data_IF_959591042896
#
_entry.id   IF_959591042896
#
_cell.length_a   1.000
_cell.length_b   1.000
_cell.length_c   1.000
_cell.angle_alpha   90.00
_cell.angle_beta   90.00
_cell.angle_gamma   90.00
#
_symmetry.space_group_name_H-M   'P 1'
#
loop_
_entity.id
_entity.type
_entity.pdbx_description
1 polymer ?
#
# COMPACT_ATOMS: atom_id res chain seq x y z
N UNK A 1 -2.93 8.51 -14.27
CA UNK A 1 -2.80 7.43 -13.16
C UNK A 1 -3.01 6.74 -13.28
N UNK A 2 -1.83 5.57 -13.02
CA UNK A 2 -2.55 4.27 -12.85
C UNK A 2 -3.25 3.73 -11.86
N UNK A 3 -4.55 3.18 -12.48
CA UNK A 3 -5.43 2.55 -11.93
C UNK A 3 -5.49 1.06 -11.35
N UNK A 4 -4.92 -0.03 -12.64
CA UNK A 4 -5.08 -1.20 -12.44
C UNK A 4 -3.54 -1.72 -11.88
N UNK A 5 -2.47 -2.60 -11.79
CA UNK A 5 -1.78 -3.70 -11.19
C UNK A 5 -1.34 -4.81 -12.26
N UNK A 6 -0.16 -4.71 -12.65
CA UNK A 6 0.27 -5.86 -13.84
C UNK A 6 0.04 -7.45 -12.46
N UNK A 7 -0.67 -8.09 -12.84
CA UNK A 7 -0.34 -9.40 -11.89
C UNK A 7 0.80 -10.67 -13.20
N UNK A 8 1.27 -11.64 -11.75
CA UNK A 8 2.12 -12.55 -12.40
C UNK A 8 1.13 -13.46 -13.61
N UNK A 9 -0.34 -13.42 -13.52
CA UNK A 9 -1.49 -13.85 -14.25
C UNK A 9 -0.97 -13.22 -15.62
N UNK A 10 -0.89 -13.68 -16.60
CA UNK A 10 -0.80 -13.31 -18.32
C UNK A 10 -2.57 -12.82 -18.26
N UNK A 11 -2.51 -11.55 -18.80
CA UNK A 11 -3.53 -10.81 -19.28
C UNK A 11 -4.39 -10.46 -18.19
N UNK A 12 -4.64 -10.67 -17.32
CA UNK A 12 -5.07 -10.46 -15.96
C UNK A 12 -4.12 -8.94 -14.73
N UNK A 13 -4.98 -8.27 -14.43
CA UNK A 13 -4.78 -6.98 -13.80
C UNK A 13 -5.76 -6.58 -12.47
N UNK A 14 -4.84 -6.39 -11.28
CA UNK A 14 -5.28 -6.41 -10.21
C UNK A 14 -6.37 -5.22 -10.35
N UNK A 15 -7.15 -4.82 -9.83
CA UNK A 15 -7.77 -3.75 -9.32
C UNK A 15 -7.10 -2.52 -7.91
N UNK A 16 -6.41 -1.52 -8.55
CA UNK A 16 -5.55 -1.14 -7.42
C UNK A 16 -5.98 0.55 -6.92
N UNK A 17 -6.09 1.47 -7.80
CA UNK A 17 -6.78 2.76 -7.59
C UNK A 17 -7.80 2.95 -7.64
N UNK A 18 -8.54 1.79 -8.45
CA UNK A 18 -9.96 1.82 -8.96
C UNK A 18 -11.52 0.92 -8.49
N UNK A 19 -12.11 1.18 -7.91
CA UNK A 19 -13.34 -0.30 -7.61
C UNK A 19 -13.14 -1.57 -8.07
N UNK A 20 -13.28 -2.49 -7.91
CA UNK A 20 -13.90 -3.72 -8.57
C UNK A 20 -15.58 -3.44 -8.77
N UNK A 21 -15.34 -3.84 -10.02
CA UNK A 21 -17.22 -3.63 -10.47
C UNK A 21 -18.29 -4.54 -9.80
N UNK A 22 -17.58 -5.69 -9.25
CA UNK A 22 -18.58 -6.50 -8.38
C UNK A 22 -18.70 -6.23 -7.22
N UNK A 23 -17.36 -6.04 -6.68
CA UNK A 23 -18.09 -5.78 -5.10
C UNK A 23 -17.49 -4.01 -4.42
N UNK A 24 -17.47 -3.43 -5.36
CA UNK A 24 -17.08 -1.81 -4.87
C UNK A 24 -16.08 -1.79 -4.31
N UNK A 25 -15.06 -2.51 -4.02
CA UNK A 25 -13.58 -2.32 -3.21
C UNK A 25 -12.29 -2.46 -4.33
N UNK A 26 -11.37 -1.71 -3.89
CA UNK A 26 -9.77 -2.17 -4.09
C UNK A 26 -9.49 -2.98 -3.81
N UNK A 27 -8.15 -3.33 -4.60
CA UNK A 27 -7.67 -4.79 -3.98
C UNK A 27 -7.78 -5.94 -3.97
N UNK A 28 -6.90 -6.87 -4.35
CA UNK A 28 -7.09 -7.91 -4.39
C UNK A 28 -8.15 -8.58 -5.75
N UNK A 29 -8.81 -7.98 -5.98
CA UNK A 29 -9.83 -8.22 -7.00
C UNK A 29 -8.78 -8.78 -8.95
N UNK A 30 -9.06 -8.98 -9.87
CA UNK A 30 -8.60 -8.64 -11.21
C UNK A 30 -9.58 -8.93 -12.19
N UNK A 31 -9.32 -7.60 -12.75
CA UNK A 31 -9.79 -8.36 -14.56
C UNK A 31 -8.80 -8.62 -15.52
N UNK A 32 -9.58 -9.30 -16.59
CA UNK A 32 -9.38 -9.51 -17.39
C UNK A 32 -8.93 -7.98 -18.51
N UNK A 33 -7.88 -8.75 -19.46
CA UNK A 33 -7.43 -6.94 -20.30
C UNK A 33 -8.92 -6.43 -21.48
N UNK A 34 -9.73 -7.89 -21.54
CA UNK A 34 -10.35 -7.57 -22.69
C UNK A 34 -11.77 -7.30 -22.10
N UNK A 35 -11.81 -6.89 -20.57
CA UNK A 35 -13.48 -6.26 -19.71
C UNK A 35 -13.86 -7.42 -19.68
N UNK A 36 -13.87 -8.99 -20.37
CA UNK A 36 -15.17 -9.52 -20.51
C UNK A 36 -15.34 -10.84 -19.11
N UNK A 37 -14.19 -10.53 -17.91
CA UNK A 37 -14.19 -11.21 -16.83
C UNK A 37 -13.63 -10.16 -15.33
N UNK A 38 -14.57 -11.05 -14.51
CA UNK A 38 -13.82 -10.36 -13.04
C UNK A 38 -13.18 -11.12 -12.29
N UNK A 39 -12.44 -11.53 -11.60
CA UNK A 39 -11.77 -12.34 -10.77
C UNK A 39 -12.16 -11.46 -8.92
N UNK A 40 -13.32 -11.87 -8.56
CA UNK A 40 -13.53 -11.58 -7.48
C UNK A 40 -12.83 -12.17 -5.84
N UNK A 41 -12.73 -11.58 -4.67
CA UNK A 41 -12.23 -11.97 -3.33
C UNK A 41 -13.37 -11.72 -2.73
N UNK A 42 -14.46 -11.24 -2.70
CA UNK A 42 -15.47 -11.34 -1.59
C UNK A 42 -16.78 -11.27 -2.36
N UNK A 43 -17.18 -11.46 -3.71
CA UNK A 43 -18.64 -12.22 -4.05
C UNK A 43 -18.46 -13.24 -4.53
N UNK A 44 -19.13 -14.21 -4.07
CA UNK A 44 -19.19 -15.46 -4.70
C UNK A 44 -19.90 -16.03 -6.08
N UNK A 45 -19.20 -16.32 -6.77
CA UNK A 45 -20.18 -16.68 -7.59
C UNK A 45 -19.76 -18.39 -8.07
N UNK A 46 -20.90 -18.87 -8.96
CA UNK A 46 -20.78 -20.39 -9.09
C UNK A 46 -19.20 -21.41 -9.72
N UNK A 47 -18.54 -19.94 -10.46
CA UNK A 47 -17.21 -20.27 -10.80
C UNK A 47 -16.52 -19.94 -10.05
N UNK A 48 -15.17 -21.06 -9.31
CA UNK A 48 -14.08 -20.27 -8.55
C UNK A 48 -12.86 -20.19 -10.05
N UNK A 49 -12.42 -18.72 -10.04
CA UNK A 49 -10.81 -18.40 -10.53
C UNK A 49 -10.01 -19.48 -9.44
N UNK A 50 -9.44 -18.89 -8.32
CA UNK A 50 -8.94 -19.93 -7.69
C UNK A 50 -9.31 -20.21 -6.41
N UNK A 51 -9.29 -21.52 -6.42
CA UNK A 51 -10.07 -22.29 -5.06
C UNK A 51 -8.68 -22.19 -3.96
N UNK A 52 -7.45 -23.06 -4.21
CA UNK A 52 -6.75 -23.38 -2.96
C UNK A 52 -6.12 -22.58 -3.10
N UNK A 53 -6.16 -21.00 -2.46
CA UNK A 53 -5.16 -20.31 -2.51
C UNK A 53 -5.57 -19.43 -1.18
N UNK A 54 -4.12 -18.62 -0.80
CA UNK A 54 -4.18 -17.89 0.44
C UNK A 54 -5.56 -16.45 0.34
N UNK A 55 -5.94 -16.21 -1.21
CA UNK A 55 -6.90 -15.40 -1.50
C UNK A 55 -8.22 -16.27 -2.31
N UNK A 56 -9.10 -16.80 -1.85
CA UNK A 56 -9.66 -17.61 -3.06
C UNK A 56 -10.65 -16.47 -3.66
N UNK A 57 -10.87 -16.67 -4.93
CA UNK A 57 -11.32 -16.04 -5.73
C UNK A 57 -12.29 -16.87 -6.97
N UNK A 58 -13.65 -15.45 -6.90
CA UNK A 58 -14.88 -16.00 -7.88
C UNK A 58 -14.49 -15.18 -9.23
N UNK A 59 -15.18 -16.01 -10.58
CA UNK A 59 -15.23 -16.03 -11.47
C UNK A 59 -16.29 -15.05 -11.68
N UNK A 60 -16.47 -13.63 -12.35
CA UNK A 60 -17.76 -13.38 -13.19
C UNK A 60 -17.61 -12.91 -14.34
N UNK A 61 -18.30 -13.25 -15.15
CA UNK A 61 -18.18 -12.66 -16.52
C UNK A 61 -19.25 -11.43 -16.81
N UNK A 62 -18.40 -10.41 -17.38
CA UNK A 62 -19.75 -9.55 -17.79
C UNK A 62 -19.80 -9.38 -19.33
N UNK A 63 -21.34 -9.12 -19.44
CA UNK A 63 -22.03 -8.80 -20.28
C UNK A 63 -22.14 -7.55 -21.10
N UNK A 64 -22.51 -7.00 -22.78
CA UNK A 64 -22.90 -6.05 -22.87
C UNK A 64 -21.98 -4.77 -22.57
N UNK A 65 -22.59 -3.69 -22.17
CA UNK A 65 -21.83 -2.19 -21.78
C UNK A 65 -21.26 -2.36 -20.45
N UNK A 66 -21.06 -3.33 -19.82
CA UNK A 66 -20.54 -3.60 -18.64
C UNK A 66 -19.17 -4.09 -18.80
N UNK A 67 -18.70 -4.21 -20.26
CA UNK A 67 -17.38 -4.79 -20.11
C UNK A 67 -16.40 -3.25 -21.23
N UNK A 68 -15.75 -3.18 -19.99
CA UNK A 68 -14.37 -2.43 -20.63
C UNK A 68 -12.80 -2.73 -20.46
N UNK A 69 -12.38 -2.52 -21.77
CA UNK A 69 -11.14 -2.98 -22.28
C UNK A 69 -10.33 -2.35 -21.06
N UNK A 70 -9.42 -2.91 -20.57
CA UNK A 70 -8.20 -2.65 -19.80
C UNK A 70 -7.04 -1.55 -20.41
N UNK A 71 -6.75 -0.20 -20.66
CA UNK A 71 -6.27 0.77 -21.44
C UNK A 71 -4.64 0.29 -20.80
N UNK A 72 -3.56 -0.05 -21.64
CA UNK A 72 -1.96 -0.18 -21.52
C UNK A 72 -1.48 1.24 -20.09
N UNK A 73 -2.11 2.03 -20.82
CA UNK A 73 -1.54 3.37 -19.93
C UNK A 73 -2.00 3.22 -18.47
N UNK A 74 -3.16 2.92 -18.54
CA UNK A 74 -3.79 2.75 -16.87
C UNK A 74 -3.14 1.87 -16.10
N UNK A 75 -2.01 1.22 -16.63
CA UNK A 75 -1.40 -0.38 -15.70
C UNK A 75 0.13 0.58 -15.34
N UNK A 76 0.43 -0.06 -14.27
CA UNK A 76 1.44 0.32 -13.08
C UNK A 76 2.14 -1.39 -13.67
N UNK A 77 3.17 -1.11 -14.11
CA UNK A 77 3.97 -2.31 -14.24
C UNK A 77 4.86 -3.37 -12.68
N UNK A 78 4.86 -4.68 -12.73
CA UNK A 78 5.80 -5.11 -12.14
C UNK A 78 6.52 -4.21 -12.71
N UNK A 79 7.30 -3.73 -11.38
CA UNK A 79 8.98 -3.55 -11.08
C UNK A 79 9.09 -4.67 -10.58
N UNK A 80 10.38 -5.14 -11.41
CA UNK A 80 11.37 -6.56 -11.28
C UNK A 80 12.08 -6.43 -10.41
N UNK A 81 11.58 -5.99 -8.58
CA UNK A 81 13.13 -5.78 -7.86
C UNK A 81 13.97 -7.38 -7.30
N UNK A 82 14.94 -6.98 -6.80
CA UNK A 82 15.99 -8.17 -6.78
C UNK A 82 15.10 -9.19 -5.84
N UNK A 83 15.66 -10.56 -5.96
CA UNK A 83 15.23 -11.43 -5.11
C UNK A 83 14.97 -10.91 -3.78
N UNK A 84 14.31 -11.60 -2.95
CA UNK A 84 14.26 -11.43 -1.48
C UNK A 84 15.96 -12.28 -1.13
N UNK A 85 16.39 -11.30 0.09
CA UNK A 85 17.64 -12.07 0.89
C UNK A 85 17.36 -13.64 1.73
N UNK A 86 18.21 -14.42 2.37
CA UNK A 86 17.66 -15.29 3.38
C UNK A 86 17.43 -14.85 4.12
N UNK A 87 16.80 -15.52 5.44
CA UNK A 87 16.54 -14.87 6.47
C UNK A 87 17.66 -14.34 7.64
N UNK A 88 18.98 -15.32 7.17
CA UNK A 88 19.87 -15.33 8.13
C UNK A 88 20.12 -13.57 7.70
N UNK A 89 20.50 -13.65 6.64
CA UNK A 89 21.24 -12.08 5.84
C UNK A 89 20.24 -10.89 6.47
N UNK A 90 19.04 -11.32 6.38
CA UNK A 90 17.98 -10.18 6.60
C UNK A 90 17.98 -9.64 7.99
N UNK A 91 18.30 -10.95 8.92
CA UNK A 91 18.33 -10.89 10.43
C UNK A 91 19.20 -10.40 11.05
N UNK A 92 20.37 -10.62 10.33
CA UNK A 92 21.59 -9.47 10.25
C UNK A 92 21.44 -8.13 9.78
N UNK A 93 20.87 -7.78 9.27
CA UNK A 93 21.33 -6.27 8.82
C UNK A 93 20.16 -5.86 9.98
N UNK A 94 18.75 -6.48 9.72
CA UNK A 94 17.71 -5.41 10.35
C UNK A 94 17.66 -5.89 11.88
N UNK A 95 18.97 -6.46 12.76
CA UNK A 95 19.42 -6.54 14.23
C UNK A 95 20.35 -5.17 14.26
N UNK A 96 21.44 -5.09 13.36
CA UNK A 96 21.69 -3.83 13.21
C UNK A 96 21.21 -2.83 12.66
N UNK A 97 20.22 -2.63 12.33
CA UNK A 97 18.91 -1.51 11.86
C UNK A 97 18.34 -1.26 13.48
N UNK A 98 18.42 -2.15 14.18
CA UNK A 98 17.37 -1.77 15.82
C UNK A 98 18.17 -1.44 16.77
N UNK A 99 20.06 -1.29 16.32
CA UNK A 99 20.83 -1.23 17.15
C UNK A 99 21.10 0.22 16.39
N UNK A 100 21.03 0.76 15.52
CA UNK A 100 21.09 1.72 15.15
C UNK A 100 20.41 3.07 15.30
N UNK A 101 19.10 2.54 16.00
CA UNK A 101 17.70 3.25 16.02
C UNK A 101 17.40 3.75 17.47
N UNK A 102 16.54 4.11 18.00
CA UNK A 102 15.97 4.65 19.21
C UNK A 102 14.47 4.59 19.18
N UNK A 103 13.96 4.57 20.37
CA UNK A 103 12.42 4.69 20.36
C UNK A 103 12.21 6.09 21.01
N UNK A 104 11.23 6.57 20.26
CA UNK A 104 10.94 8.64 20.56
C UNK A 104 10.32 8.37 22.34
N UNK A 105 10.24 9.19 22.79
CA UNK A 105 9.47 9.32 23.77
C UNK A 105 7.76 9.41 23.81
N UNK A 106 7.62 10.31 22.42
CA UNK A 106 5.90 10.09 21.84
C UNK A 106 5.25 8.38 21.66
N UNK A 107 6.22 8.13 20.90
CA UNK A 107 6.04 6.53 20.82
C UNK A 107 6.08 5.54 22.18
N UNK A 108 7.27 5.30 23.12
CA UNK A 108 7.34 5.01 24.16
C UNK A 108 6.03 5.29 25.15
N UNK A 109 5.61 6.91 25.15
CA UNK A 109 4.36 7.08 25.90
C UNK A 109 3.18 6.76 25.09
N UNK A 110 3.12 6.44 23.92
CA UNK A 110 1.99 5.58 23.41
C UNK A 110 1.81 4.50 23.54
N UNK A 111 2.89 3.49 22.94
CA UNK A 111 2.72 2.36 23.69
C UNK A 111 2.33 1.64 24.99
N UNK A 112 2.83 2.31 26.34
CA UNK A 112 2.55 2.70 27.47
C UNK A 112 1.12 3.45 27.87
N UNK A 113 0.49 3.64 27.07
CA UNK A 113 -0.42 4.08 27.31
C UNK A 113 -1.67 3.19 27.75
N UNK A 114 -2.99 4.17 28.66
CA UNK A 114 -3.96 3.53 28.59
C UNK A 114 -4.27 2.31 27.49
N UNK A 115 -4.58 2.44 26.58
CA UNK A 115 -5.23 2.22 25.64
C UNK A 115 -4.28 1.17 24.81
N UNK A 116 -3.02 0.81 24.70
CA UNK A 116 -2.05 0.22 24.66
C UNK A 116 -1.48 -0.77 25.63
N UNK A 117 -1.44 -0.51 26.75
CA UNK A 117 -1.20 -1.40 27.96
C UNK A 117 0.17 -2.00 28.14
N UNK A 118 1.11 -1.93 27.64
CA UNK A 118 2.80 -2.38 27.42
C UNK A 118 2.98 -1.99 28.26
N UNK A 119 3.64 -3.10 29.20
CA UNK A 119 4.82 -2.93 30.32
C UNK A 119 6.21 -2.78 29.71
N UNK A 120 7.00 -1.78 30.43
CA UNK A 120 8.66 -1.41 30.01
C UNK A 120 9.18 -2.41 29.50
N UNK A 121 9.54 -3.86 30.20
CA UNK A 121 9.77 -4.95 30.03
C UNK A 121 9.34 -5.19 28.53
N UNK A 122 8.36 -5.16 28.52
CA UNK A 122 7.46 -6.07 26.53
C UNK A 122 8.38 -5.17 25.46
N UNK A 123 7.89 -3.70 26.02
CA UNK A 123 8.56 -2.63 25.14
C UNK A 123 10.07 -3.21 24.95
N UNK A 124 10.91 -3.17 25.67
CA UNK A 124 12.31 -3.84 25.34
C UNK A 124 12.25 -4.96 24.97
N UNK A 125 11.67 -5.53 25.39
CA UNK A 125 11.80 -7.42 24.83
C UNK A 125 11.67 -7.21 23.19
N UNK A 126 10.30 -6.80 22.88
CA UNK A 126 10.05 -6.27 21.54
C UNK A 126 10.66 -5.56 20.71
N UNK A 127 11.89 -4.43 21.15
CA UNK A 127 12.60 -4.26 20.84
C UNK A 127 11.83 -2.53 19.45
N UNK A 128 10.81 -2.76 19.76
CA UNK A 128 10.30 -0.94 19.16
C UNK A 128 11.02 -0.37 18.94
N UNK A 129 11.14 0.51 17.79
CA UNK A 129 11.92 1.46 17.59
C UNK A 129 10.98 2.48 16.50
N UNK A 130 11.98 3.90 16.35
CA UNK A 130 11.23 4.59 15.41
C UNK A 130 11.95 5.32 14.59
N UNK A 131 10.97 5.42 13.26
CA UNK A 131 11.58 5.49 12.27
C UNK A 131 12.74 6.97 12.26
N UNK A 132 13.94 6.71 11.84
CA UNK A 132 15.13 7.60 12.06
C UNK A 132 14.58 9.17 10.94
N UNK A 133 14.59 10.24 11.21
CA UNK A 133 14.55 11.38 10.75
C UNK A 133 15.78 11.57 9.46
N UNK A 134 16.79 10.60 9.66
CA UNK A 134 17.43 10.78 8.86
C UNK A 134 17.96 9.51 8.11
N UNK A 135 17.25 8.74 7.02
CA UNK A 135 17.50 7.55 6.62
C UNK A 135 18.33 7.00 6.04
N UNK A 136 19.00 7.89 5.14
CA UNK A 136 20.01 7.63 4.71
C UNK A 136 21.45 7.69 5.22
N UNK A 137 22.01 8.17 6.12
CA UNK A 137 22.69 8.69 7.39
C UNK A 137 22.58 7.07 8.53
N UNK A 138 21.41 6.28 8.74
CA UNK A 138 21.24 4.89 9.08
C UNK A 138 21.78 4.06 8.23
N UNK A 139 21.13 4.30 7.01
CA UNK A 139 21.83 3.53 5.70
C UNK A 139 23.23 3.21 5.77
N UNK A 140 23.74 4.14 5.43
CA UNK A 140 25.57 4.63 5.45
C UNK A 140 25.80 3.82 6.65
N UNK A 141 25.49 4.41 8.10
CA UNK A 141 26.32 3.80 8.91
C UNK A 141 26.26 1.83 8.46
N UNK A 142 24.85 1.55 8.50
CA UNK A 142 24.80 -0.01 8.51
C UNK A 142 25.71 -0.94 7.65
N UNK A 143 25.63 0.19 6.28
CA UNK A 143 26.65 -0.41 4.98
C UNK A 143 27.82 -0.97 5.60
N UNK A 144 28.30 0.25 6.60
CA UNK A 144 30.11 0.65 7.29
C UNK A 144 30.50 -0.62 8.06
N UNK A 145 29.03 -0.31 9.02
CA UNK A 145 29.91 -1.19 10.49
C UNK A 145 29.09 -2.52 9.92
N UNK A 146 28.41 -2.56 8.71
CA UNK A 146 28.69 -5.03 8.12
C UNK A 146 29.28 -4.98 7.44
N UNK A 147 29.98 -3.74 6.71
CA UNK A 147 31.13 -4.42 5.68
C UNK A 147 30.40 -4.65 4.50
N UNK A 148 29.14 -4.21 4.23
CA UNK A 148 28.15 -4.73 2.80
C UNK A 148 28.58 -3.98 1.95
N UNK A 149 28.23 -4.73 0.76
CA UNK A 149 28.31 -3.53 -0.85
C UNK A 149 27.28 -2.82 -1.16
N UNK A 150 25.91 -3.36 -0.81
CA UNK A 150 24.68 -3.05 -1.00
C UNK A 150 23.45 -3.82 -0.24
N UNK A 151 22.53 -3.49 -0.15
CA UNK A 151 21.14 -3.77 0.31
C UNK A 151 20.25 -4.32 -0.82
N UNK A 152 21.34 -4.84 -1.72
CA UNK A 152 19.71 -5.46 -2.88
C UNK A 152 19.63 -6.60 -2.44
N UNK A 153 17.83 -6.81 -2.46
CA UNK A 153 17.25 -7.96 -1.89
C UNK A 153 16.91 -7.74 -0.20
N UNK A 154 17.25 -6.52 0.17
CA UNK A 154 16.92 -6.25 1.76
C UNK A 154 15.34 -5.42 1.45
N UNK A 155 14.64 -5.89 1.89
CA UNK A 155 13.22 -5.43 1.51
C UNK A 155 13.14 -3.79 2.62
N UNK A 156 12.74 -2.69 1.49
CA UNK A 156 12.47 -1.34 2.02
C UNK A 156 14.10 -0.53 2.06
N UNK A 157 14.96 -1.20 1.62
CA UNK A 157 16.25 -0.30 1.32
C UNK A 157 16.18 -0.14 -0.11
N UNK A 158 16.54 1.08 -0.35
CA UNK A 158 16.40 1.09 -1.81
C UNK A 158 17.30 1.82 -2.56
N UNK A 159 18.06 2.07 -3.32
CA UNK A 159 19.08 3.29 -3.93
C UNK A 159 18.36 4.57 -4.32
N UNK A 160 18.13 5.53 -3.69
CA UNK A 160 18.06 6.39 -4.13
C UNK A 160 18.79 7.45 -5.68
N UNK A 161 17.76 7.20 -6.80
CA UNK A 161 18.68 8.24 -7.85
C UNK A 161 20.01 7.60 -7.85
N UNK A 162 20.38 6.54 -7.88
CA UNK A 162 21.36 5.70 -8.28
C UNK A 162 22.76 5.99 -7.70
N UNK A 163 22.15 6.99 -6.40
CA UNK A 163 23.53 7.78 -5.83
C UNK A 163 23.81 7.26 -4.32
N UNK A 164 22.49 6.56 -3.46
CA UNK A 164 22.96 6.80 -2.04
C UNK A 164 21.76 5.81 -1.84
N UNK A 165 22.49 4.48 -0.76
CA UNK A 165 21.17 3.55 -0.28
C UNK A 165 20.50 4.31 0.85
N UNK A 166 19.83 4.59 0.89
CA UNK A 166 18.63 5.10 1.91
C UNK A 166 17.32 3.92 2.21
N UNK A 167 16.68 4.47 3.52
CA UNK A 167 15.09 3.52 3.91
C UNK A 167 14.17 3.71 3.56
N UNK A 168 13.33 3.27 2.81
CA UNK A 168 12.35 3.42 2.19
C UNK A 168 10.87 3.51 3.74
N UNK A 169 10.25 4.69 3.96
CA UNK A 169 9.57 4.72 5.20
C UNK A 169 8.85 6.46 5.51
N UNK A 170 8.48 6.61 6.67
CA UNK A 170 8.10 7.90 7.32
C UNK A 170 8.09 7.67 8.56
N UNK A 171 7.97 8.75 9.11
CA UNK A 171 8.14 8.90 10.60
C UNK A 171 6.44 7.88 11.26
N UNK A 172 6.97 7.64 11.98
CA UNK A 172 6.37 6.32 13.24
C UNK A 172 7.50 5.42 13.40
N UNK A 173 6.41 4.22 13.95
CA UNK A 173 6.97 3.57 14.85
C UNK A 173 7.17 1.82 13.61
N UNK A 174 8.56 1.43 14.22
CA UNK A 174 8.97 0.02 13.65
C UNK A 174 8.52 -0.97 14.28
N UNK A 175 7.83 -1.94 13.89
CA UNK A 175 7.62 -3.31 14.91
C UNK A 175 8.19 -4.37 14.36
N UNK A 176 9.26 -4.86 14.90
CA UNK A 176 10.03 -6.07 14.25
C UNK A 176 8.95 -7.42 14.08
N UNK A 177 9.30 -7.78 12.46
CA UNK A 177 8.73 -8.81 12.36
C UNK A 177 9.77 -10.56 12.43
N UNK A 178 9.21 -11.04 13.40
CA UNK A 178 10.07 -12.35 13.87
C UNK A 178 9.85 -14.08 13.24
N UNK A 179 10.47 -14.51 12.79
CA UNK A 179 10.19 -15.91 12.26
C UNK A 179 10.21 -17.10 13.20
N UNK A 180 9.77 -17.90 12.96
CA UNK A 180 10.21 -19.28 14.02
C UNK A 180 11.57 -19.81 14.68
N UNK A 181 12.29 -19.18 13.90
CA UNK A 181 13.50 -18.90 14.98
C UNK A 181 14.40 -17.84 15.74
N UNK A 182 12.96 -16.58 15.47
CA UNK A 182 13.38 -15.85 16.25
C UNK A 182 13.93 -14.59 15.34
N UNK A 183 14.46 -15.00 14.28
CA UNK A 183 15.25 -14.10 13.86
C UNK A 183 14.59 -12.90 12.72
N UNK A 184 15.15 -11.57 12.57
CA UNK A 184 13.82 -10.88 12.26
C UNK A 184 13.76 -10.79 10.83
N UNK A 185 13.03 -10.83 10.76
CA UNK A 185 12.95 -10.96 8.68
C UNK A 185 12.03 -10.24 8.01
N UNK A 186 11.66 -8.93 8.81
CA UNK A 186 11.28 -7.75 8.15
C UNK A 186 10.37 -6.87 9.72
N UNK A 187 9.37 -5.96 9.03
CA UNK A 187 9.32 -5.10 9.98
C UNK A 187 7.32 -4.87 9.55
N UNK A 188 6.77 -4.23 10.76
CA UNK A 188 5.38 -3.77 10.16
C UNK A 188 5.23 -2.60 11.02
N UNK A 189 5.14 -1.28 9.73
CA UNK A 189 5.38 0.15 10.38
C UNK A 189 3.89 0.13 10.53
N UNK A 190 3.96 1.65 12.05
CA UNK A 190 2.85 2.34 11.82
C UNK A 190 3.17 3.80 11.84
N UNK A 191 2.50 4.18 10.97
CA UNK A 191 3.10 5.55 10.47
C UNK A 191 2.35 6.81 11.39
N UNK A 192 2.78 7.76 12.16
CA UNK A 192 2.22 8.80 12.98
C UNK A 192 1.11 9.89 12.21
N UNK A 193 1.42 10.47 11.55
CA UNK A 193 0.46 11.19 10.15
C UNK A 193 0.00 10.29 9.09
N UNK A 194 -0.59 9.68 8.92
CA UNK A 194 -1.02 8.66 7.54
C UNK A 194 -1.57 9.70 6.82
N UNK A 195 -1.71 10.14 5.65
CA UNK A 195 -1.98 11.15 4.46
C UNK A 195 -3.58 10.21 4.42
N UNK A 196 -4.52 11.47 4.10
CA UNK A 196 -5.71 11.04 3.59
C UNK A 196 -5.87 10.44 2.58
N UNK A 197 -6.46 9.79 1.82
CA UNK A 197 -6.69 8.71 0.28
C UNK A 197 -8.38 8.92 0.36
N UNK A 198 -8.81 9.19 -0.94
CA UNK A 198 -10.00 9.33 -1.80
C UNK A 198 -10.62 7.70 -2.24
N UNK A 199 -11.43 7.48 -1.41
CA UNK A 199 -12.54 6.60 -2.06
C UNK A 199 -13.71 6.75 -2.83
N UNK A 200 -13.51 5.97 -3.99
CA UNK A 200 -14.19 5.99 -4.89
C UNK A 200 -15.53 4.69 -5.52
N UNK A 201 -16.66 5.03 -5.22
CA UNK A 201 -17.20 4.50 -5.69
C UNK A 201 -18.05 4.70 -7.10
N UNK A 202 -18.40 4.20 -7.68
CA UNK A 202 -18.98 4.22 -9.23
C UNK A 202 -20.37 4.12 -10.03
N UNK A 203 -20.85 4.64 -10.89
CA UNK A 203 -22.43 4.27 -10.47
C UNK A 203 -21.70 3.89 -12.32
N UNK A 204 -20.82 4.27 -13.04
CA UNK A 204 -20.75 4.29 -14.22
C UNK A 204 -19.07 3.90 -14.13
N UNK A 205 -18.35 2.92 -15.21
CA UNK A 205 -16.94 3.52 -15.33
C UNK A 205 -16.25 4.89 -15.91
N UNK A 206 -15.76 5.33 -15.59
CA UNK A 206 -14.73 6.77 -15.76
C UNK A 206 -14.67 7.46 -14.94
N UNK A 207 -15.12 7.78 -13.76
CA UNK A 207 -15.39 8.51 -12.57
C UNK A 207 -13.81 8.38 -11.93
N UNK A 208 -12.80 9.43 -11.68
CA UNK A 208 -11.72 9.12 -10.79
C UNK A 208 -11.72 10.19 -10.00
N UNK A 209 -11.32 10.14 -9.03
CA UNK A 209 -10.79 11.32 -8.17
C UNK A 209 -9.09 10.80 -7.00
N UNK A 210 -8.75 12.25 -6.80
CA UNK A 210 -7.23 12.60 -6.32
C UNK A 210 -7.59 13.41 -4.90
N UNK A 211 -6.55 12.95 -4.28
CA UNK A 211 -6.29 14.19 -3.39
C UNK A 211 -5.17 15.21 -4.23
N UNK A 212 -5.50 16.37 -4.18
CA UNK A 212 -4.09 17.21 -5.34
C UNK A 212 -3.52 18.11 -4.03
N UNK A 213 -4.14 18.20 -2.88
CA UNK A 213 -3.32 19.06 -1.66
C UNK A 213 -3.83 18.67 0.09
N UNK A 214 -3.40 17.98 0.40
CA UNK A 214 -2.98 17.45 1.39
C UNK A 214 -3.77 18.47 2.97
N UNK A 215 -5.06 18.56 3.47
CA UNK A 215 -5.46 17.28 4.35
C UNK A 215 -6.37 16.31 3.28
N UNK A 216 -7.40 17.64 2.59
CA UNK A 216 -8.52 17.54 1.64
C UNK A 216 -9.20 17.88 0.42
N UNK A 217 -8.02 18.51 -0.16
CA UNK A 217 -8.67 18.91 -1.91
C UNK A 217 -8.45 18.20 -2.83
N UNK A 218 -9.65 17.56 -3.16
CA UNK A 218 -10.25 16.39 -3.76
C UNK A 218 -10.24 17.05 -5.24
N UNK A 219 -9.55 17.05 -6.36
CA UNK A 219 -9.92 16.26 -8.00
C UNK A 219 -10.67 15.01 -8.06
N UNK A 220 -11.61 15.70 -8.91
CA UNK A 220 -12.66 14.55 -9.33
C UNK A 220 -12.89 14.59 -10.98
N UNK A 221 -12.78 13.54 -11.68
CA UNK A 221 -12.87 13.69 -13.36
C UNK A 221 -13.33 12.60 -13.27
N UNK A 222 -14.24 12.92 -14.48
CA UNK A 222 -14.64 11.64 -15.41
C UNK A 222 -14.14 11.81 -17.11
N UNK A 223 -13.84 10.35 -17.15
CA UNK A 223 -13.48 9.95 -18.67
C UNK A 223 -12.22 11.46 -19.28
N UNK A 224 -11.75 11.64 -18.34
CA UNK A 224 -10.38 13.03 -18.68
C UNK A 224 -10.74 14.29 -18.39
N UNK A 225 -12.20 14.74 -18.37
CA UNK A 225 -12.72 16.22 -17.68
C UNK A 225 -12.30 16.39 -16.22
N UNK A 226 -12.32 17.19 -15.39
CA UNK A 226 -11.94 17.85 -14.68
C UNK A 226 -14.52 18.35 -14.47
N UNK A 227 -14.20 17.67 -13.69
CA UNK A 227 -15.77 18.11 -13.29
C UNK A 227 -15.76 18.96 -12.21
N UNK A 228 -15.00 18.49 -10.83
CA UNK A 228 -15.29 19.21 -9.60
C UNK A 228 -13.50 18.70 -9.07
N UNK A 229 -13.43 20.35 -7.95
CA UNK A 229 -12.49 20.54 -7.77
C UNK A 229 -12.73 21.16 -5.96
N UNK A 230 -12.49 20.84 -5.39
CA UNK A 230 -13.70 21.00 -4.07
C UNK A 230 -12.72 20.19 -2.94
N UNK A 231 -12.66 20.93 -1.48
CA UNK A 231 -12.28 20.73 -0.30
C UNK A 231 -13.57 19.52 0.10
N UNK A 232 -13.47 18.42 0.50
CA UNK A 232 -13.63 17.56 1.11
C UNK A 232 -13.75 17.02 2.43
N UNK A 233 -13.87 17.22 3.39
CA UNK A 233 -13.55 17.19 4.33
C UNK A 233 -13.57 15.89 5.04
N UNK A 234 -12.25 15.20 5.73
CA UNK A 234 -12.62 13.61 6.02
C UNK A 234 -13.60 13.27 6.66
N UNK A 235 -14.77 12.82 6.68
CA UNK A 235 -16.17 11.95 7.40
C UNK A 235 -16.02 10.84 6.58
N UNK A 236 -16.94 10.68 7.28
CA UNK A 236 -17.76 8.72 6.79
C UNK A 236 -18.82 9.05 5.81
N UNK A 237 -19.02 10.29 5.41
CA UNK A 237 -19.49 10.73 4.35
C UNK A 237 -19.92 10.72 3.05
N UNK A 238 -21.03 9.93 2.47
CA UNK A 238 -20.03 10.21 0.64
C UNK A 238 -21.08 11.35 -0.36
N UNK A 239 -19.87 12.26 -0.82
CA UNK A 239 -20.06 13.42 -1.30
C UNK A 239 -20.50 12.98 -2.98
N UNK A 240 -22.04 13.03 -3.32
CA UNK A 240 -22.39 12.57 -4.97
C UNK A 240 -21.87 13.45 -5.64
N UNK A 241 -21.34 12.71 -6.73
CA UNK A 241 -20.90 13.90 -8.29
C UNK A 241 -21.83 12.96 -9.41
N UNK A 242 -22.49 14.78 -9.62
CA UNK A 242 -23.02 15.03 -10.82
C UNK A 242 -22.86 15.52 -11.77
N UNK A 243 -22.79 14.74 -13.34
CA UNK A 243 -22.29 16.22 -13.80
C UNK A 243 -23.30 15.52 -15.51
N UNK A 244 -23.79 16.70 -16.03
CA UNK A 244 -24.94 16.00 -17.00
C UNK A 244 -25.89 16.28 -16.46
N UNK A 245 -26.60 16.28 -14.89
CA UNK A 245 -27.75 15.93 -14.47
C UNK A 245 -28.07 14.20 -14.44
N UNK A 246 -27.12 13.79 -14.64
CA UNK A 246 -26.81 12.56 -14.30
C UNK A 246 -25.68 12.38 -13.13
N UNK A 247 -26.39 11.64 -11.99
CA UNK A 247 -25.11 10.33 -10.60
C UNK A 247 -23.79 9.74 -11.55
N UNK A 248 -22.63 10.50 -11.37
CA UNK A 248 -21.59 9.35 -11.92
C UNK A 248 -21.04 8.64 -11.04
N UNK A 249 -21.56 9.12 -9.47
CA UNK A 249 -21.25 7.72 -8.57
C UNK A 249 -20.76 9.23 -7.45
N UNK A 250 -20.12 8.19 -6.73
CA UNK A 250 -19.71 8.76 -4.96
C UNK A 250 -18.31 9.09 -4.87
N UNK A 251 -17.59 10.11 -3.36
CA UNK A 251 -16.31 9.95 -3.39
C UNK A 251 -16.21 10.81 -1.75
N UNK A 252 -15.62 9.81 -0.97
CA UNK A 252 -15.32 10.34 -0.02
C UNK A 252 -14.00 10.45 0.54
N UNK A 253 -13.34 11.42 1.32
CA UNK A 253 -12.13 11.24 2.02
C UNK A 253 -11.91 10.70 3.55
N UNK A 254 -11.26 9.58 3.01
CA UNK A 254 -10.71 8.75 4.61
C UNK A 254 -9.42 8.78 4.90
N UNK A 255 -9.26 8.87 6.36
CA UNK A 255 -7.62 8.57 6.61
C UNK A 255 -6.98 6.92 6.08
N UNK A 256 -6.01 7.47 5.70
CA UNK A 256 -5.31 6.43 5.12
C UNK A 256 -4.84 5.28 6.05
N UNK A 257 -4.43 4.61 5.54
CA UNK A 257 -4.04 2.88 6.25
C UNK A 257 -2.68 3.50 7.32
N UNK A 258 -3.05 3.09 8.84
CA UNK A 258 -1.55 3.95 9.48
C UNK A 258 -0.61 2.47 9.55
N UNK A 259 -0.96 1.32 9.58
CA UNK A 259 -0.16 0.14 9.19
C UNK A 259 0.10 -0.43 8.00
N UNK A 260 1.28 -0.98 7.92
CA UNK A 260 2.03 -1.29 6.70
C UNK A 260 3.18 -2.57 6.47
N UNK A 261 3.30 -3.42 6.03
CA UNK A 261 4.26 -4.57 6.14
C UNK A 261 5.64 -4.47 5.02
N UNK A 262 7.01 -4.31 5.87
CA UNK A 262 8.20 -3.90 5.21
C UNK A 262 8.73 -5.39 5.17
N UNK A 263 7.71 -6.54 3.91
CA UNK A 263 8.10 -7.35 4.09
C UNK A 263 8.00 -8.01 2.05
N UNK A 264 7.27 -6.83 1.60
CA UNK A 264 6.67 -6.98 0.15
C UNK A 264 7.64 -5.41 -0.20
N UNK A 265 8.02 -5.21 -1.54
CA UNK A 265 8.47 -3.88 -2.23
C UNK A 265 7.38 -2.86 -2.34
N UNK A 266 7.81 -1.61 -1.33
CA UNK A 266 7.00 -0.25 -1.83
C UNK A 266 7.74 -0.49 -3.07
N UNK A 267 7.09 0.21 -3.90
CA UNK A 267 7.00 1.51 -5.36
C UNK A 267 6.92 2.45 -4.80
N UNK A 268 7.31 2.92 -3.89
CA UNK A 268 8.00 4.50 -3.49
C UNK A 268 8.31 4.97 -5.03
N UNK A 269 6.90 4.96 -6.27
CA UNK A 269 7.61 6.29 -7.35
C UNK A 269 7.46 7.35 -6.40
N UNK A 270 8.67 8.25 -6.16
CA UNK A 270 8.63 9.63 -5.74
C UNK A 270 8.00 10.36 -6.26
#
# INVERSE_FOLDING_TARGET
MKLMRQTRVKDWYEYYRTPCVICGKTGGCMAHVDGSAVACIRTESDTYFSKNSALPSYLHLLKGNNKRKINKEEIEEIHVGHPKQKDKVLNTVYSALIECLELDDVHYKHLTSPSRQLADKQVMLRQYRSFPDKPWEVARMLKEGLEIKHFKGIPGFFLQEEKYWTIAGSKGILIPFRNHYNEIVGFQYRIDNPQNVVEVKVNRPGLKARIIEQPDLVQVSFDGEIILEEEIKSNKTWTTIVHENEVKGWVRVVKGNRYFWRARRFSTSA
#
